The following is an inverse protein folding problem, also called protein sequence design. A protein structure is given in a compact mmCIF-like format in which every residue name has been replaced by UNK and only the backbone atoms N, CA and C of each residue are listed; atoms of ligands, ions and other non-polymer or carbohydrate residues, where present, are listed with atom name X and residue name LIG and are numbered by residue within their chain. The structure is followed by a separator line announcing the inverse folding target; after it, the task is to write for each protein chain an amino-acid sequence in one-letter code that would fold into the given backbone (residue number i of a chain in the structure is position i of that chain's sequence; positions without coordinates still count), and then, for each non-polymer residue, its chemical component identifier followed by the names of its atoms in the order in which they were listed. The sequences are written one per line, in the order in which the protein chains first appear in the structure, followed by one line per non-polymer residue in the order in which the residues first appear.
data_IF_416588874691
#
_entry.id   IF_416588874691
#
_cell.length_a   1.000
_cell.length_b   1.000
_cell.length_c   1.000
_cell.angle_alpha   90.00
_cell.angle_beta   90.00
_cell.angle_gamma   90.00
#
_symmetry.space_group_name_H-M   'P 1'
#
loop_
_entity.id
_entity.type
_entity.pdbx_description
1 polymer ?
#
# COMPACT_ATOMS: atom_id res chain seq x y z
N UNK A 1 -31.32 6.23 -3.12
CA UNK A 1 -29.90 6.25 -3.98
C UNK A 1 -29.32 4.84 -3.96
N UNK A 2 -29.18 3.84 -4.16
CA UNK A 2 -28.39 2.41 -4.13
C UNK A 2 -27.16 2.50 -3.25
N UNK A 3 -27.02 2.31 -2.02
CA UNK A 3 -25.65 2.41 -1.75
C UNK A 3 -24.61 1.34 -2.68
N UNK A 4 -23.40 1.82 -3.58
CA UNK A 4 -22.44 1.00 -4.18
C UNK A 4 -21.86 -0.38 -3.46
N UNK A 5 -21.64 -1.60 -3.50
CA UNK A 5 -20.88 -1.99 -3.00
C UNK A 5 -19.49 -1.72 -3.11
N UNK A 6 -18.48 -2.42 -2.62
CA UNK A 6 -17.65 -2.04 -2.10
C UNK A 6 -16.89 -2.82 -3.99
N UNK A 7 -16.31 -3.64 -4.76
CA UNK A 7 -16.16 -3.92 -6.01
C UNK A 7 -16.72 -2.66 -7.10
N UNK A 8 -17.72 -2.63 -6.77
CA UNK A 8 -18.33 -1.16 -7.63
C UNK A 8 -17.77 -0.11 -7.71
N UNK A 9 -17.24 0.64 -6.59
CA UNK A 9 -16.33 1.61 -6.10
C UNK A 9 -15.22 1.55 -6.51
N UNK A 10 -14.02 0.06 -6.07
CA UNK A 10 -13.08 -0.04 -6.99
C UNK A 10 -12.73 -0.04 -8.09
N UNK A 11 -14.22 -0.43 -8.85
CA UNK A 11 -13.85 -0.38 -10.50
C UNK A 11 -13.91 1.01 -10.66
N UNK A 12 -14.49 2.03 -9.98
CA UNK A 12 -14.96 3.49 -10.19
C UNK A 12 -13.68 4.29 -10.01
N UNK A 13 -12.68 3.85 -8.72
CA UNK A 13 -11.34 4.17 -8.49
C UNK A 13 -10.82 4.56 -9.62
N UNK A 14 -11.04 3.18 -10.04
CA UNK A 14 -9.69 2.76 -10.84
C UNK A 14 -9.64 3.38 -12.48
N UNK A 15 -10.80 3.93 -12.71
CA UNK A 15 -10.62 4.97 -13.86
C UNK A 15 -10.28 6.57 -13.17
N UNK A 16 -9.87 6.87 -11.82
CA UNK A 16 -9.22 7.94 -12.04
C UNK A 16 -8.43 8.09 -11.22
N UNK A 17 -7.50 9.13 -11.75
CA UNK A 17 -6.13 9.22 -11.24
C UNK A 17 -5.90 9.87 -9.63
N UNK A 18 -4.35 9.60 -9.18
CA UNK A 18 -4.58 9.30 -7.71
C UNK A 18 -4.74 10.79 -7.00
N UNK A 19 -3.54 11.98 -8.09
CA UNK A 19 -3.76 13.43 -7.89
C UNK A 19 -5.15 13.61 -7.67
N UNK A 20 -6.18 13.41 -8.69
CA UNK A 20 -7.86 13.77 -8.63
C UNK A 20 -8.25 13.47 -7.51
N UNK A 21 -8.13 12.36 -6.96
CA UNK A 21 -8.83 11.81 -5.93
C UNK A 21 -7.84 12.58 -4.56
N UNK A 22 -6.73 12.79 -4.06
CA UNK A 22 -6.36 13.44 -3.36
C UNK A 22 -7.01 14.62 -3.41
N UNK A 23 -6.81 15.59 -4.40
CA UNK A 23 -7.72 16.77 -4.42
C UNK A 23 -9.10 17.25 -4.24
N UNK A 24 -9.65 15.49 -4.33
CA UNK A 24 -11.08 15.60 -3.71
C UNK A 24 -10.70 15.61 -2.40
N UNK A 25 -10.07 14.65 -1.85
CA UNK A 25 -10.06 14.27 -0.15
C UNK A 25 -9.98 15.89 0.76
N UNK A 26 -8.97 16.40 0.24
CA UNK A 26 -8.42 17.90 0.43
C UNK A 26 -9.88 19.00 0.34
N UNK A 27 -10.81 18.42 -0.48
CA UNK A 27 -11.39 19.52 -0.23
C UNK A 27 -13.15 19.60 0.68
N UNK A 28 -12.49 18.31 1.78
CA UNK A 28 -13.52 17.75 2.88
C UNK A 28 -13.70 19.08 4.05
N UNK A 29 -14.33 20.41 4.06
CA UNK A 29 -14.37 21.19 4.75
C UNK A 29 -14.18 20.66 6.49
N UNK A 30 -14.78 19.19 6.94
CA UNK A 30 -14.72 19.00 8.25
C UNK A 30 -13.52 18.01 8.92
N UNK A 31 -12.75 17.62 7.83
CA UNK A 31 -11.38 16.82 8.13
C UNK A 31 -10.57 17.62 7.92
N UNK A 32 -9.59 18.07 9.43
CA UNK A 32 -8.45 18.71 9.28
C UNK A 32 -6.97 18.41 8.66
N UNK A 33 -7.16 17.03 8.42
CA UNK A 33 -6.53 16.09 8.07
C UNK A 33 -6.05 17.01 6.41
N UNK A 34 -7.18 16.84 5.99
CA UNK A 34 -6.88 17.21 4.45
C UNK A 34 -5.93 18.59 4.18
N UNK A 35 -5.81 19.48 4.90
CA UNK A 35 -5.14 20.33 5.14
C UNK A 35 -3.48 20.05 5.33
N UNK A 36 -3.13 19.04 5.92
CA UNK A 36 -1.76 18.58 5.90
C UNK A 36 -1.22 18.09 4.18
N UNK A 37 -2.55 17.66 3.52
CA UNK A 37 -1.93 17.18 1.99
C UNK A 37 -1.01 19.14 1.59
N UNK A 38 -1.34 20.35 1.84
CA UNK A 38 -0.38 21.24 1.37
C UNK A 38 0.51 21.46 1.87
N UNK A 39 0.92 20.61 3.03
CA UNK A 39 1.97 20.70 4.14
C UNK A 39 2.88 20.21 4.04
N UNK A 40 3.93 19.49 2.82
CA UNK A 40 4.62 18.51 2.93
C UNK A 40 5.69 18.45 3.84
N UNK A 41 5.99 19.64 4.23
CA UNK A 41 7.05 20.03 4.93
C UNK A 41 7.02 19.43 6.86
N UNK A 42 5.58 19.35 7.15
CA UNK A 42 5.44 19.29 8.49
C UNK A 42 4.51 17.66 8.51
N UNK A 43 4.09 16.93 7.61
CA UNK A 43 3.95 15.74 7.67
C UNK A 43 4.23 15.00 6.33
N UNK A 44 3.88 13.88 6.48
CA UNK A 44 4.58 12.57 5.60
C UNK A 44 3.30 11.73 4.74
N UNK A 45 2.43 12.86 4.31
CA UNK A 45 1.15 12.18 3.36
C UNK A 45 1.43 11.43 2.03
N UNK A 46 3.06 11.64 1.65
CA UNK A 46 3.22 11.20 0.54
C UNK A 46 4.38 10.08 0.58
N UNK A 47 3.93 9.29 -0.88
CA UNK A 47 5.35 8.56 -1.26
C UNK A 47 6.13 9.76 -2.11
N UNK A 48 7.63 9.71 -1.60
CA UNK A 48 8.42 10.64 -2.54
C UNK A 48 8.59 10.10 -3.96
N UNK A 49 9.12 10.15 -4.48
CA UNK A 49 9.46 9.92 -6.38
C UNK A 49 10.49 8.73 -6.28
N UNK A 50 10.53 7.82 -5.04
CA UNK A 50 11.23 6.67 -4.92
C UNK A 50 10.58 5.61 -5.11
N UNK A 51 9.36 5.70 -5.23
CA UNK A 51 8.02 4.70 -5.15
C UNK A 51 7.49 5.15 -6.37
N UNK A 52 7.67 3.95 -7.23
CA UNK A 52 7.12 4.47 -9.01
C UNK A 52 6.67 3.14 -9.31
N UNK A 53 5.59 3.04 -10.71
CA UNK A 53 4.84 2.42 -10.50
C UNK A 53 6.12 1.33 -11.76
N UNK A 54 5.82 0.30 -11.32
CA UNK A 54 6.74 -0.64 -12.21
C UNK A 54 6.49 -1.04 -13.24
N UNK A 55 5.41 -1.28 -13.52
CA UNK A 55 4.26 -1.85 -14.38
C UNK A 55 3.19 -1.19 -14.64
N UNK A 56 3.08 0.15 -15.80
CA UNK A 56 2.40 0.76 -15.94
C UNK A 56 1.00 0.19 -17.35
N UNK A 57 1.49 -0.35 -17.80
CA UNK A 57 1.06 -1.42 -18.71
C UNK A 57 0.11 -2.59 -18.40
N UNK A 58 -0.09 -2.57 -16.54
CA UNK A 58 -1.12 -3.49 -16.08
C UNK A 58 -2.43 -2.20 -15.32
N UNK A 59 -2.10 -1.49 -16.10
CA UNK A 59 -2.94 -0.13 -15.27
C UNK A 59 -3.29 0.02 -13.66
N UNK A 60 -4.52 0.89 -13.46
CA UNK A 60 -4.48 1.25 -11.97
C UNK A 60 -5.13 -0.01 -11.43
N UNK A 61 -4.80 0.07 -10.10
CA UNK A 61 -4.83 -0.98 -8.85
C UNK A 61 -6.04 -0.38 -8.23
N UNK A 62 -6.77 -0.58 -7.05
CA UNK A 62 -8.03 -0.17 -6.23
C UNK A 62 -8.05 -1.41 -5.60
N UNK A 63 -7.58 -1.27 -4.06
CA UNK A 63 -7.96 -2.44 -3.27
C UNK A 63 -7.94 -1.87 -1.37
N UNK A 64 -8.39 -2.82 -0.57
CA UNK A 64 -7.66 -2.41 0.69
C UNK A 64 -6.48 -2.80 0.77
N UNK A 65 -5.40 -1.66 1.30
CA UNK A 65 -4.61 -2.08 2.25
C UNK A 65 -4.23 -2.33 3.38
N UNK A 66 -3.36 -3.13 3.31
CA UNK A 66 -2.64 -4.18 4.25
C UNK A 66 -1.23 -3.93 4.51
N UNK A 67 -1.12 -3.41 5.79
CA UNK A 67 0.45 -2.97 6.03
C UNK A 67 1.30 -4.09 6.79
N UNK A 68 2.64 -4.13 6.19
CA UNK A 68 3.55 -4.58 7.21
C UNK A 68 4.94 -3.80 7.55
N UNK A 69 6.05 -4.18 8.13
CA UNK A 69 7.11 -3.64 8.67
C UNK A 69 7.94 -4.87 8.39
N UNK A 70 9.09 -4.76 7.15
CA UNK A 70 10.41 -5.11 7.71
C UNK A 70 11.74 -4.94 8.17
N UNK A 71 12.37 -5.31 9.47
CA UNK A 71 13.29 -4.79 9.74
C UNK A 71 14.38 -5.47 10.15
N UNK A 72 15.78 -5.14 10.72
CA UNK A 72 16.34 -5.64 11.19
C UNK A 72 15.46 -6.39 12.75
N UNK A 73 16.08 -7.63 13.08
CA UNK A 73 15.50 -7.98 14.22
C UNK A 73 16.14 -7.00 15.74
N UNK A 74 14.66 -6.84 15.99
CA UNK A 74 14.52 -5.68 17.47
C UNK A 74 13.66 -7.05 18.66
N UNK A 75 14.85 -6.65 19.60
CA UNK A 75 13.95 -7.47 20.93
C UNK A 75 12.54 -6.74 21.70
N UNK A 76 12.66 -5.51 20.96
CA UNK A 76 11.17 -5.14 21.49
C UNK A 76 9.62 -5.50 20.99
N UNK A 77 10.06 -5.94 20.10
CA UNK A 77 8.79 -6.24 18.55
C UNK A 77 8.35 -7.96 18.62
N UNK A 78 7.59 -8.84 18.83
CA UNK A 78 6.93 -9.72 18.14
C UNK A 78 7.67 -10.09 17.18
N UNK A 79 8.55 -11.11 16.85
CA UNK A 79 9.28 -11.67 15.33
C UNK A 79 8.14 -12.62 14.69
N UNK A 80 7.24 -11.82 13.57
CA UNK A 80 6.49 -12.25 12.93
C UNK A 80 6.96 -12.95 12.11
N UNK A 81 6.38 -13.79 11.24
CA UNK A 81 6.43 -14.36 10.08
C UNK A 81 5.49 -14.22 8.43
N UNK A 82 6.74 -14.72 7.27
CA UNK A 82 5.52 -14.73 6.15
C UNK A 82 4.39 -15.15 6.43
N UNK A 83 4.12 -15.92 7.05
CA UNK A 83 2.78 -16.90 6.84
C UNK A 83 1.96 -15.34 8.04
N UNK A 84 1.74 -15.03 8.84
CA UNK A 84 1.32 -14.10 9.27
C UNK A 84 0.87 -12.67 8.67
N UNK A 85 1.67 -12.57 7.28
CA UNK A 85 1.60 -11.25 6.57
C UNK A 85 0.08 -11.95 5.73
N UNK A 86 0.67 -13.79 5.18
CA UNK A 86 -0.88 -14.41 4.52
C UNK A 86 -2.18 -14.39 5.03
N UNK A 87 -1.85 -14.59 6.36
CA UNK A 87 -2.91 -14.73 7.34
C UNK A 87 -3.83 -13.45 7.20
N UNK A 88 -2.86 -12.45 7.65
CA UNK A 88 -3.47 -11.02 7.31
C UNK A 88 -4.19 -10.32 6.10
N UNK A 89 -3.62 -10.85 4.71
CA UNK A 89 -3.95 -10.65 3.53
C UNK A 89 -5.41 -11.44 3.38
N UNK A 90 -5.76 -12.67 3.77
CA UNK A 90 -6.67 -13.56 3.79
C UNK A 90 -7.65 -13.15 4.58
N UNK A 91 -7.40 -12.74 5.67
CA UNK A 91 -8.62 -11.97 6.72
C UNK A 91 -9.18 -10.61 6.20
N UNK A 92 -8.18 -10.33 5.50
CA UNK A 92 -8.54 -8.60 4.77
C UNK A 92 -10.07 -8.95 3.98
N UNK A 93 -10.50 -7.99 4.08
CA UNK A 93 -11.59 -7.82 2.55
C UNK A 93 -11.05 -7.97 1.06
N UNK A 94 -11.53 -8.18 0.50
CA UNK A 94 -10.84 -8.50 -1.20
C UNK A 94 -11.66 -7.18 -2.19
N UNK A 95 -10.45 -6.96 -2.98
CA UNK A 95 -9.11 -7.31 -3.33
C UNK A 95 -8.15 -6.33 -2.21
N UNK A 96 -7.15 -6.86 -1.59
CA UNK A 96 -5.73 -6.56 -1.47
C UNK A 96 -5.18 -6.10 -1.63
N UNK A 97 -3.83 -5.11 -1.06
CA UNK A 97 -2.87 -4.53 -1.72
C UNK A 97 -1.90 -4.44 -0.36
N UNK A 98 -0.94 -5.10 -0.50
CA UNK A 98 0.34 -5.01 0.20
C UNK A 98 0.96 -3.93 0.54
N UNK A 99 1.36 -2.98 1.42
CA UNK A 99 2.05 -1.97 1.73
C UNK A 99 2.66 -2.54 2.39
N UNK A 100 4.47 -2.44 2.14
CA UNK A 100 5.59 -3.01 3.01
C UNK A 100 6.32 -2.13 2.69
N UNK A 101 6.93 -1.99 3.96
CA UNK A 101 8.06 -0.85 4.48
C UNK A 101 9.35 -1.86 4.70
N UNK A 102 9.94 -1.65 3.94
CA UNK A 102 11.80 -1.94 4.24
C UNK A 102 12.41 -0.95 5.44
N UNK A 103 12.33 -1.50 6.38
CA UNK A 103 12.86 -0.69 8.00
C UNK A 103 14.35 -1.10 8.12
N UNK A 104 15.12 -1.00 7.03
CA UNK A 104 16.66 -1.66 7.02
C UNK A 104 17.45 -0.04 6.66
N UNK A 105 18.87 -0.12 7.64
CA UNK A 105 20.02 0.74 7.67
C UNK A 105 19.39 0.89 5.72
N UNK A 106 20.47 1.88 5.51
CA UNK A 106 20.37 2.39 3.81
C UNK A 106 21.06 1.45 3.02
N UNK A 107 22.00 1.10 3.43
CA UNK A 107 23.09 -0.11 2.65
C UNK A 107 22.25 -1.26 2.74
N UNK A 108 21.23 -1.74 3.11
CA UNK A 108 20.54 -3.21 3.25
C UNK A 108 19.32 -3.03 2.69
N UNK A 109 18.78 -1.46 2.81
CA UNK A 109 17.33 -1.52 1.78
C UNK A 109 17.67 -1.32 0.32
N UNK A 110 18.88 -0.58 0.14
CA UNK A 110 19.29 -0.34 -1.38
C UNK A 110 19.57 -2.03 -2.06
N UNK A 111 19.54 -3.09 -1.62
CA UNK A 111 19.64 -4.85 -2.34
C UNK A 111 19.18 -5.57 -1.65
N UNK A 112 18.59 -5.43 -0.59
CA UNK A 112 17.11 -6.13 -0.16
C UNK A 112 15.87 -6.18 -0.78
N UNK A 113 16.00 -7.22 -2.00
CA UNK A 113 14.61 -7.60 -2.74
C UNK A 113 14.01 -8.34 -1.87
N UNK A 114 12.61 -7.82 -1.15
CA UNK A 114 11.73 -8.96 -0.43
C UNK A 114 10.54 -9.93 -1.05
N UNK A 115 10.18 -8.82 -2.26
CA UNK A 115 8.82 -10.11 -2.82
C UNK A 115 9.49 -10.76 -4.15
N UNK A 116 9.91 -11.83 -3.61
CA UNK A 116 10.33 -12.85 -4.46
C UNK A 116 9.25 -13.28 -5.06
N UNK A 117 9.07 -14.56 -6.06
CA UNK A 117 7.98 -15.17 -6.90
C UNK A 117 7.57 -15.99 -5.61
N UNK A 118 7.75 -16.57 -4.90
CA UNK A 118 7.07 -17.05 -4.38
C UNK A 118 6.10 -16.49 -3.00
N UNK A 119 6.90 -15.46 -2.54
CA UNK A 119 6.29 -14.48 -2.09
C UNK A 119 4.97 -14.30 -2.80
N UNK A 120 5.23 -13.48 -3.81
CA UNK A 120 3.75 -12.80 -5.05
C UNK A 120 2.83 -13.90 -5.08
N UNK A 121 3.38 -15.28 -5.41
CA UNK A 121 1.68 -16.21 -5.66
C UNK A 121 1.34 -16.71 -4.56
N UNK A 122 2.55 -16.82 -3.73
CA UNK A 122 1.07 -16.33 -2.46
C UNK A 122 0.23 -15.49 -2.06
N UNK A 123 0.89 -14.40 -2.17
CA UNK A 123 -0.14 -12.92 -1.69
C UNK A 123 -1.33 -13.07 -2.71
N UNK A 124 -0.82 -13.71 -4.22
CA UNK A 124 -2.21 -13.59 -5.16
C UNK A 124 -3.06 -14.93 -4.78
N UNK A 125 -3.12 -16.00 -4.46
CA UNK A 125 -3.77 -16.63 -4.27
C UNK A 125 -5.13 -16.65 -3.00
N UNK A 126 -4.59 -15.81 -2.06
CA UNK A 126 -5.20 -14.98 -1.52
C UNK A 126 -6.02 -13.75 -1.67
N UNK A 127 -5.86 -13.51 -2.73
CA UNK A 127 -6.78 -12.28 -3.27
C UNK A 127 -6.17 -11.05 -3.44
N UNK A 128 -4.46 -11.02 -3.01
CA UNK A 128 -3.60 -9.56 -3.29
C UNK A 128 -3.62 -9.11 -4.56
N UNK A 129 -3.87 -7.93 -4.84
CA UNK A 129 -3.50 -7.81 -6.66
C UNK A 129 -2.66 -6.80 -6.74
N UNK A 130 -1.81 -6.61 -5.71
CA UNK A 130 -0.71 -5.05 -5.93
C UNK A 130 0.28 -5.33 -4.50
N UNK A 131 1.25 -4.65 -5.01
CA UNK A 131 2.15 -4.25 -3.83
C UNK A 131 3.40 -3.11 -3.80
N UNK A 132 2.96 -2.44 -2.85
CA UNK A 132 3.45 -1.02 -2.75
C UNK A 132 5.04 -1.82 -1.75
N UNK A 133 6.10 -0.66 -2.51
CA UNK A 133 7.23 -1.35 -1.83
C UNK A 133 8.36 0.00 -1.59
N UNK A 134 8.99 0.17 -0.80
CA UNK A 134 10.28 0.97 -0.62
C UNK A 134 11.77 0.20 -0.80
N UNK A 135 11.09 -0.76 -1.21
CA UNK A 135 12.84 -1.38 -1.41
C UNK A 135 12.73 -1.84 -3.04
N UNK A 136 14.00 -2.35 -3.74
CA UNK A 136 13.98 -3.03 -5.29
C UNK A 136 13.23 -4.15 -4.83
#
# INVERSE_FOLDING_TARGET
MQRKTAPDLFAELRKIDTPTITNVVATYPTNPICLGLYNPWSENWYTDTSVRCMYPELGAVAGYAVTCVYSVPDPNYNRLTFMDVIDALDASPKPTILVLQQKFPPELTAKAGLAGEIMITSMQAVGCIGLISNGP
#
